data_IF_417006896307
#
_entry.id   IF_417006896307
#
_cell.length_a   1.000
_cell.length_b   1.000
_cell.length_c   1.000
_cell.angle_alpha   90.00
_cell.angle_beta   90.00
_cell.angle_gamma   90.00
#
_symmetry.space_group_name_H-M   'P 1'
#
loop_
_entity.id
_entity.type
_entity.pdbx_description
1 polymer ?
#
# COMPACT_ATOMS: atom_id res chain seq x y z
N UNK A 1 -28.42 -2.91 7.91
CA UNK A 1 -27.59 -2.88 8.48
C UNK A 1 -27.97 -2.90 10.09
N UNK A 2 -27.20 -3.87 10.27
CA UNK A 2 -27.63 -4.60 11.93
C UNK A 2 -26.45 -3.63 12.84
N UNK A 3 -24.81 -3.44 12.52
CA UNK A 3 -23.95 -3.32 13.06
C UNK A 3 -23.14 -2.42 12.51
N UNK A 4 -22.34 -1.26 13.10
CA UNK A 4 -21.38 -0.53 12.65
C UNK A 4 -20.06 -0.23 13.42
N UNK A 5 -18.73 -1.23 13.14
CA UNK A 5 -17.65 -0.99 13.88
C UNK A 5 -16.95 -0.58 13.55
N UNK A 6 -16.36 0.10 14.60
CA UNK A 6 -14.72 0.91 14.19
C UNK A 6 -13.93 -0.10 14.42
N UNK A 7 -12.79 0.02 12.84
CA UNK A 7 -11.56 -0.69 13.34
C UNK A 7 -10.12 -0.29 12.63
N UNK A 8 -8.88 -0.42 13.27
CA UNK A 8 -7.81 -0.14 13.16
C UNK A 8 -8.07 0.79 11.94
N UNK A 9 -7.85 0.78 10.74
CA UNK A 9 -7.90 1.36 9.29
C UNK A 9 -9.33 1.77 9.32
N UNK A 10 -10.36 1.93 9.65
CA UNK A 10 -11.04 2.11 9.34
C UNK A 10 -12.79 2.05 10.19
N UNK A 11 -14.17 1.60 9.26
CA UNK A 11 -15.14 1.63 9.55
C UNK A 11 -15.79 0.24 8.73
N UNK A 12 -16.21 -0.28 9.59
CA UNK A 12 -17.32 -1.77 8.65
C UNK A 12 -18.52 -1.93 9.34
N UNK A 13 -19.25 -2.10 8.07
CA UNK A 13 -20.98 -2.35 8.06
C UNK A 13 -21.14 -3.63 8.41
N UNK A 14 -22.09 -3.84 9.26
CA UNK A 14 -22.61 -5.43 9.38
C UNK A 14 -24.09 -5.46 8.92
N UNK A 15 -24.30 -6.40 8.08
CA UNK A 15 -25.65 -6.49 7.91
C UNK A 15 -25.89 -8.40 7.25
N UNK A 16 -27.03 -8.76 7.00
CA UNK A 16 -27.51 -9.79 6.72
C UNK A 16 -27.76 -9.50 4.98
N UNK A 17 -26.51 -9.76 4.29
CA UNK A 17 -26.52 -9.57 2.81
C UNK A 17 -25.67 -8.85 2.22
N UNK A 18 -25.15 -8.95 1.11
CA UNK A 18 -24.33 -8.03 0.47
C UNK A 18 -25.24 -6.45 0.30
N UNK A 19 -26.48 -6.48 0.05
CA UNK A 19 -27.34 -5.13 -0.53
C UNK A 19 -27.85 -4.20 0.73
N UNK A 20 -27.60 -4.87 1.81
CA UNK A 20 -28.16 -4.14 2.66
C UNK A 20 -26.63 -3.65 3.73
N UNK A 21 -25.35 -4.14 3.07
CA UNK A 21 -24.35 -3.86 3.83
C UNK A 21 -23.74 -2.74 3.14
N UNK A 22 -24.35 -2.67 1.72
CA UNK A 22 -23.41 -1.77 0.66
C UNK A 22 -24.46 -0.54 1.33
N UNK A 23 -25.47 -0.54 0.70
CA UNK A 23 -26.56 0.38 1.33
C UNK A 23 -26.34 1.45 2.51
N UNK A 24 -25.97 0.63 3.89
CA UNK A 24 -25.48 1.09 4.64
C UNK A 24 -24.49 2.06 4.88
N UNK A 25 -23.20 1.27 4.17
CA UNK A 25 -22.09 1.83 4.20
C UNK A 25 -22.13 3.25 3.25
N UNK A 26 -22.97 3.53 1.90
CA UNK A 26 -23.27 4.55 1.30
C UNK A 26 -23.87 5.51 2.12
N UNK A 27 -24.36 5.23 3.36
CA UNK A 27 -25.79 5.74 4.20
C UNK A 27 -24.65 7.18 5.26
N UNK A 28 -23.30 6.30 5.50
CA UNK A 28 -22.47 6.97 6.40
C UNK A 28 -21.50 7.92 5.83
N UNK A 29 -22.25 9.16 7.77
CA UNK A 29 -21.63 10.05 7.40
C UNK A 29 -20.18 9.68 8.54
N UNK A 30 -18.93 10.29 8.38
CA UNK A 30 -17.91 9.95 8.48
C UNK A 30 -16.88 11.42 8.60
N UNK A 31 -16.60 11.68 9.97
CA UNK A 31 -15.65 12.48 10.17
C UNK A 31 -14.47 12.06 10.74
N UNK A 32 -13.15 11.99 9.74
CA UNK A 32 -11.97 11.12 10.13
C UNK A 32 -10.72 11.83 10.61
N UNK A 33 -10.42 11.52 11.89
CA UNK A 33 -8.95 12.29 12.00
C UNK A 33 -7.68 11.67 10.98
N UNK A 34 -7.63 12.40 10.28
CA UNK A 34 -6.58 12.04 9.22
C UNK A 34 -5.11 11.95 9.22
N UNK A 35 -4.69 12.55 11.11
CA UNK A 35 -3.62 11.96 11.76
C UNK A 35 -2.24 12.75 10.49
N UNK A 36 -0.74 12.14 11.22
CA UNK A 36 0.58 13.15 10.86
C UNK A 36 0.05 12.96 8.81
N UNK A 37 -0.40 12.10 8.28
CA UNK A 37 -0.37 11.60 7.11
C UNK A 37 -1.48 12.31 5.85
N UNK A 38 -2.54 13.07 6.62
CA UNK A 38 -3.43 13.61 5.91
C UNK A 38 -3.30 14.38 5.10
N UNK A 39 -1.82 15.23 5.20
CA UNK A 39 -1.38 16.21 4.28
C UNK A 39 0.08 15.98 3.19
N UNK A 40 -0.17 14.46 3.15
CA UNK A 40 0.78 13.93 2.32
C UNK A 40 0.17 13.66 0.74
N UNK A 41 1.22 14.05 0.01
CA UNK A 41 0.73 14.30 -1.74
C UNK A 41 2.19 13.66 -2.39
N UNK A 42 1.98 13.57 -3.53
CA UNK A 42 2.94 13.04 -4.56
C UNK A 42 4.21 14.14 -4.95
N UNK A 43 4.42 15.28 -4.38
CA UNK A 43 5.48 15.62 -4.23
C UNK A 43 6.44 15.87 -3.11
N UNK A 44 5.62 15.29 -2.11
CA UNK A 44 6.54 14.49 -1.08
C UNK A 44 6.84 14.33 -0.87
N UNK A 45 5.91 12.89 -1.41
CA UNK A 45 6.53 11.34 -1.62
C UNK A 45 7.54 11.35 -2.21
N UNK A 46 8.08 12.08 -3.88
CA UNK A 46 8.82 12.53 -4.86
C UNK A 46 10.04 12.41 -4.26
N UNK A 47 9.79 13.76 -3.01
CA UNK A 47 10.80 14.81 -2.17
C UNK A 47 11.87 13.73 -1.38
N UNK A 48 10.76 12.87 -0.67
CA UNK A 48 11.47 11.74 0.84
C UNK A 48 11.60 10.42 -0.34
N UNK A 49 11.65 10.06 -1.10
CA UNK A 49 12.31 8.92 -2.79
C UNK A 49 13.46 9.63 -3.35
N UNK A 50 13.20 10.97 -4.00
CA UNK A 50 14.77 10.94 -4.05
C UNK A 50 15.95 11.47 -2.91
N UNK A 51 15.24 11.74 -2.06
CA UNK A 51 16.38 11.89 -0.87
C UNK A 51 17.30 10.57 -0.34
N UNK A 52 16.26 9.25 -0.28
CA UNK A 52 16.62 8.25 0.36
C UNK A 52 17.58 7.52 -0.95
N UNK A 53 17.18 8.09 -2.33
CA UNK A 53 18.35 7.30 -3.01
C UNK A 53 19.49 8.11 -3.50
N UNK A 54 19.50 9.17 -2.86
CA UNK A 54 20.78 10.06 -2.82
C UNK A 54 21.56 9.56 -1.42
N UNK A 55 20.78 9.23 -0.48
CA UNK A 55 21.56 8.51 1.12
C UNK A 55 22.45 7.77 1.24
N UNK A 56 22.48 7.01 -0.37
CA UNK A 56 23.52 5.68 -0.03
C UNK A 56 22.31 4.58 -0.13
N UNK A 57 22.34 3.48 -1.09
CA UNK A 57 21.93 2.17 -0.82
C UNK A 57 22.89 1.04 -0.33
N UNK A 58 22.03 -0.04 -1.03
CA UNK A 58 23.11 -1.30 -0.87
C UNK A 58 23.55 -1.54 -1.94
N UNK A 59 25.28 -1.65 -2.14
CA UNK A 59 26.07 -2.51 -3.40
C UNK A 59 25.32 -3.73 -3.79
N UNK A 60 24.50 -3.19 -4.91
CA UNK A 60 24.45 -5.01 -5.34
C UNK A 60 25.93 -5.39 -6.33
N UNK A 61 26.64 -4.47 -6.85
CA UNK A 61 28.10 -4.73 -7.89
C UNK A 61 28.66 -3.81 -8.11
N UNK A 62 29.82 -3.89 -7.72
CA UNK A 62 31.29 -3.40 -7.81
C UNK A 62 32.42 -3.92 -8.83
N UNK A 63 32.62 -3.50 -10.20
CA UNK A 63 33.55 -4.13 -10.82
C UNK A 63 34.52 -2.74 -11.50
N UNK A 64 35.46 -3.23 -11.13
CA UNK A 64 36.47 -2.04 -11.35
C UNK A 64 36.51 -1.16 -10.71
N UNK A 65 37.46 0.08 -10.96
CA UNK A 65 37.63 0.93 -10.26
C UNK A 65 36.71 2.30 -11.12
N UNK A 66 35.35 2.44 -10.53
CA UNK A 66 34.81 3.13 -11.11
C UNK A 66 35.13 5.15 -11.02
N UNK A 67 35.65 5.11 -9.48
CA UNK A 67 36.19 6.72 -8.98
C UNK A 67 36.87 7.00 -9.85
N UNK A 68 37.96 6.53 -9.91
CA UNK A 68 38.90 6.49 -11.02
C UNK A 68 38.24 7.30 -12.41
N UNK A 69 37.91 6.29 -13.14
CA UNK A 69 37.18 6.44 -14.10
C UNK A 69 36.54 8.05 -14.23
N UNK A 70 35.67 8.14 -13.44
CA UNK A 70 34.63 9.20 -12.98
C UNK A 70 35.49 10.47 -13.15
N UNK A 71 37.05 10.16 -12.33
CA UNK A 71 37.25 11.68 -12.27
C UNK A 71 38.04 12.11 -13.82
N UNK A 72 37.98 11.37 -14.83
CA UNK A 72 38.42 12.06 -16.55
C UNK A 72 37.45 11.74 -17.04
N UNK A 73 36.53 11.05 -17.17
CA UNK A 73 35.44 11.25 -18.19
C UNK A 73 34.37 11.92 -18.04
N UNK A 74 33.75 12.66 -19.25
CA UNK A 74 32.80 13.37 -19.31
C UNK A 74 31.65 12.63 -18.86
N UNK A 75 30.87 13.19 -18.21
CA UNK A 75 29.26 12.29 -17.59
C UNK A 75 28.21 13.23 -17.76
N UNK A 76 27.38 12.34 -17.88
CA UNK A 76 25.78 12.83 -18.12
C UNK A 76 25.10 12.01 -16.78
N UNK A 77 24.46 12.89 -16.77
CA UNK A 77 23.63 12.98 -15.21
C UNK A 77 22.25 12.99 -15.37
N UNK A 78 21.02 11.88 -15.32
CA UNK A 78 19.81 12.10 -15.27
C UNK A 78 19.15 11.57 -13.88
N UNK A 79 17.89 12.05 -13.60
CA UNK A 79 16.97 11.26 -12.82
C UNK A 79 15.86 10.75 -13.90
N UNK A 80 15.50 9.42 -13.05
CA UNK A 80 14.38 8.98 -13.54
C UNK A 80 13.56 8.31 -12.38
N UNK A 81 12.02 8.98 -12.64
CA UNK A 81 11.18 8.55 -11.82
C UNK A 81 9.66 7.50 -12.61
N UNK A 82 9.29 6.94 -11.72
CA UNK A 82 8.09 6.07 -12.33
C UNK A 82 6.68 6.67 -11.33
N UNK A 83 5.97 6.87 -11.80
CA UNK A 83 4.75 7.06 -11.26
C UNK A 83 4.04 5.74 -10.38
N UNK A 84 3.12 6.39 -9.14
CA UNK A 84 2.45 4.97 -8.50
C UNK A 84 1.60 4.48 -9.53
N UNK A 85 1.77 3.16 -9.32
CA UNK A 85 0.93 2.32 -10.57
C UNK A 85 0.48 1.11 -9.73
N UNK A 86 -1.45 1.36 -10.25
CA UNK A 86 -1.71 0.13 -9.39
C UNK A 86 -1.73 -0.98 -10.36
N UNK A 87 -1.71 -2.18 -9.55
CA UNK A 87 -1.88 -3.39 -9.82
C UNK A 87 -3.03 -3.85 -10.80
N UNK A 88 -4.05 -3.56 -10.69
CA UNK A 88 -5.08 -3.41 -11.53
C UNK A 88 -5.55 -5.12 -11.75
N UNK A 89 -5.82 -5.43 -10.91
CA UNK A 89 -6.13 -7.63 -10.85
C UNK A 89 -7.62 -7.02 -11.57
N UNK A 90 -7.84 -8.27 -12.53
CA UNK A 90 -8.90 -8.04 -12.94
C UNK A 90 -9.93 -8.64 -12.16
N UNK A 91 -10.01 -9.35 -11.09
CA UNK A 91 -10.59 -9.36 -9.61
C UNK A 91 -10.46 -8.34 -9.50
N UNK A 92 -11.78 -8.37 -8.62
CA UNK A 92 -11.97 -6.97 -7.33
C UNK A 92 -11.53 -7.73 -5.99
N UNK A 93 -10.15 -7.07 -5.28
CA UNK A 93 -10.01 -8.22 -3.85
C UNK A 93 -11.06 -8.03 -2.89
N UNK A 94 -11.46 -9.40 -2.92
CA UNK A 94 -12.58 -9.91 -1.54
C UNK A 94 -11.87 -10.83 -0.63
N UNK A 95 -12.74 -11.02 0.54
CA UNK A 95 -12.64 -12.19 1.23
C UNK A 95 -13.79 -12.86 2.17
N UNK A 96 -13.93 -14.21 1.63
CA UNK A 96 -14.95 -14.51 3.12
C UNK A 96 -14.12 -15.14 4.19
N UNK A 97 -14.51 -15.01 5.38
CA UNK A 97 -13.87 -15.42 6.66
C UNK A 97 -15.16 -16.60 7.54
N UNK A 98 -15.29 -17.54 7.37
CA UNK A 98 -16.03 -18.31 8.16
C UNK A 98 -15.23 -19.04 9.68
N UNK A 99 -16.28 -18.60 10.56
CA UNK A 99 -15.73 -18.94 12.00
C UNK A 99 -16.76 -20.10 12.29
N UNK A 100 -16.24 -21.31 12.46
CA UNK A 100 -17.66 -22.60 13.08
C UNK A 100 -16.37 -23.29 13.92
N UNK A 101 -17.08 -24.11 14.83
CA UNK A 101 -16.29 -24.76 15.68
C UNK A 101 -14.75 -24.75 16.68
N UNK A 102 -14.85 -23.69 16.78
CA UNK A 102 -13.64 -23.16 17.46
C UNK A 102 -12.20 -22.52 16.28
N UNK A 103 -12.40 -22.61 15.42
CA UNK A 103 -11.17 -22.74 13.95
C UNK A 103 -12.04 -21.18 13.08
N UNK A 104 -11.36 -20.49 12.38
CA UNK A 104 -11.68 -19.88 11.66
C UNK A 104 -11.26 -19.98 9.91
N UNK A 105 -11.85 -20.10 8.81
CA UNK A 105 -11.60 -20.61 7.68
C UNK A 105 -11.60 -19.22 6.75
N UNK A 106 -10.51 -18.66 6.22
CA UNK A 106 -10.62 -17.45 5.83
C UNK A 106 -10.13 -17.79 4.54
N UNK A 107 -11.23 -17.62 3.07
CA UNK A 107 -10.77 -17.32 1.66
C UNK A 107 -10.48 -16.17 1.13
N UNK A 108 -9.00 -16.31 0.31
CA UNK A 108 -8.58 -14.55 0.08
C UNK A 108 -7.49 -15.06 -1.02
N UNK A 109 -7.76 -13.85 -2.10
CA UNK A 109 -6.56 -13.99 -3.11
C UNK A 109 -5.38 -13.85 -2.61
N UNK A 110 -4.73 -14.07 -1.38
CA UNK A 110 -3.44 -13.65 -0.91
C UNK A 110 -2.38 -14.73 -1.70
N UNK A 111 -0.94 -13.69 -1.76
CA UNK A 111 0.18 -14.54 -2.38
C UNK A 111 1.12 -15.05 -0.86
N UNK A 112 0.28 -14.63 0.28
CA UNK A 112 1.41 -15.21 1.36
C UNK A 112 0.69 -16.14 3.02
N UNK A 113 -0.08 -16.67 2.26
CA UNK A 113 -0.77 -18.11 3.17
C UNK A 113 -0.16 -17.97 4.75
N UNK A 114 1.24 -18.49 4.66
CA UNK A 114 2.28 -18.64 5.77
C UNK A 114 3.05 -17.45 6.26
N UNK A 115 2.87 -16.19 6.01
CA UNK A 115 3.92 -15.73 6.53
C UNK A 115 4.02 -15.13 7.93
N UNK A 116 5.15 -15.40 8.16
CA UNK A 116 5.44 -14.77 9.63
C UNK A 116 4.58 -14.12 10.55
#
# INVERSE_FOLDING_TARGET
>A
MDEVIEIESGVAVIANGYVAAKAGRDALQIEWDEGEGGALDDAEIFRRLKAAALSGGRELRNDGDVDATFSTAETLRAEYRLPYLAHATMEPMNCTAWVHDGQCTVWAPTQFQNAP
#
